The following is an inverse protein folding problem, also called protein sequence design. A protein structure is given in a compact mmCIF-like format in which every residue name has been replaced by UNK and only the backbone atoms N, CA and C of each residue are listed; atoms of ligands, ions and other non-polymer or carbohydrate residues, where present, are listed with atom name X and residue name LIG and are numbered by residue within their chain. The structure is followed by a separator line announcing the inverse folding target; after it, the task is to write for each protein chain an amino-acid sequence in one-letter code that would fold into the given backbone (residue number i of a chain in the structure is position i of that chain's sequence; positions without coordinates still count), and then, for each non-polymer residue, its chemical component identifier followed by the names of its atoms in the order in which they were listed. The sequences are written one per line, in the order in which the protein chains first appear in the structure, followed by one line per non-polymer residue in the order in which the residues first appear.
data_IF_691818602227
#
_entry.id   IF_691818602227
#
_cell.length_a   1.000
_cell.length_b   1.000
_cell.length_c   1.000
_cell.angle_alpha   90.00
_cell.angle_beta   90.00
_cell.angle_gamma   90.00
#
_symmetry.space_group_name_H-M   'P 1'
#
loop_
_entity.id
_entity.type
_entity.pdbx_description
1 polymer ?
#
# COMPACT_ATOMS: atom_id res chain seq x y z
N UNK A 1 -5.19 6.51 -34.83
CA UNK A 1 -4.76 6.69 -33.27
C UNK A 1 -5.72 7.73 -33.00
N UNK A 2 -6.62 7.81 -31.66
CA UNK A 2 -7.69 8.50 -31.23
C UNK A 2 -7.20 9.36 -31.06
N UNK A 3 -7.80 10.80 -30.85
CA UNK A 3 -7.12 12.52 -29.93
C UNK A 3 -7.10 11.62 -28.89
N UNK A 4 -6.20 12.11 -28.06
CA UNK A 4 -6.17 12.03 -26.54
C UNK A 4 -7.02 12.85 -25.69
N UNK A 5 -7.99 13.69 -26.71
CA UNK A 5 -9.21 14.45 -25.99
C UNK A 5 -10.36 13.35 -26.38
N UNK A 6 -10.27 12.68 -27.21
CA UNK A 6 -11.84 11.76 -27.26
C UNK A 6 -11.82 10.99 -26.53
N UNK A 7 -10.84 9.85 -26.00
CA UNK A 7 -10.75 8.70 -25.58
C UNK A 7 -11.15 9.82 -23.79
N UNK A 8 -10.78 10.69 -23.76
CA UNK A 8 -11.13 10.94 -22.29
C UNK A 8 -12.84 11.63 -22.27
N UNK A 9 -13.23 12.33 -23.02
CA UNK A 9 -14.66 12.38 -23.37
C UNK A 9 -15.69 11.22 -22.96
N UNK A 10 -15.31 10.21 -23.91
CA UNK A 10 -16.01 8.93 -23.60
C UNK A 10 -15.86 7.79 -22.22
N UNK A 11 -14.69 8.18 -21.69
CA UNK A 11 -14.41 7.81 -19.96
C UNK A 11 -15.52 8.67 -19.42
N UNK A 12 -15.15 10.36 -19.53
CA UNK A 12 -16.41 10.69 -18.15
C UNK A 12 -17.68 10.39 -18.71
N UNK A 13 -18.21 10.34 -19.71
CA UNK A 13 -19.67 9.76 -19.50
C UNK A 13 -19.99 7.96 -19.25
N UNK A 14 -19.28 7.39 -20.14
CA UNK A 14 -19.36 5.87 -19.25
C UNK A 14 -19.38 5.78 -17.61
N UNK A 15 -17.69 6.61 -17.20
CA UNK A 15 -18.50 6.50 -15.74
C UNK A 15 -19.49 7.24 -14.64
N UNK A 16 -20.61 8.17 -15.97
CA UNK A 16 -20.83 8.92 -15.21
C UNK A 16 -22.14 7.84 -15.29
N UNK A 17 -22.59 7.28 -16.56
CA UNK A 17 -23.45 6.24 -16.11
C UNK A 17 -23.81 5.41 -16.05
N UNK A 18 -21.97 4.94 -14.98
CA UNK A 18 -22.25 3.24 -13.53
C UNK A 18 -22.54 3.88 -12.76
N UNK A 19 -23.07 5.26 -12.36
CA UNK A 19 -23.76 5.91 -10.96
C UNK A 19 -25.01 5.42 -10.76
N UNK A 20 -25.43 4.77 -9.65
CA UNK A 20 -27.26 4.79 -9.64
C UNK A 20 -27.99 3.04 -10.01
N UNK A 21 -27.13 2.18 -10.55
CA UNK A 21 -27.51 0.89 -11.03
C UNK A 21 -26.81 -0.55 -10.62
N UNK A 22 -27.10 -1.64 -10.86
CA UNK A 22 -26.44 -2.48 -10.53
C UNK A 22 -25.31 -2.72 -11.03
N UNK A 23 -24.28 -3.01 -10.46
CA UNK A 23 -22.57 -3.25 -11.26
C UNK A 23 -23.24 -4.77 -12.63
N UNK A 24 -22.33 -4.27 -13.75
CA UNK A 24 -22.45 -5.36 -14.53
C UNK A 24 -20.92 -5.97 -14.89
N UNK A 25 -20.66 -6.72 -15.72
CA UNK A 25 -19.26 -6.63 -16.62
C UNK A 25 -18.59 -5.83 -17.23
N UNK A 26 -19.52 -5.08 -18.06
CA UNK A 26 -19.60 -3.65 -18.74
C UNK A 26 -18.75 -3.06 -18.05
N UNK A 27 -19.31 -2.43 -16.82
CA UNK A 27 -18.67 -1.79 -15.94
C UNK A 27 -17.15 -2.15 -15.43
N UNK A 28 -17.28 -2.87 -15.09
CA UNK A 28 -15.70 -3.85 -14.78
C UNK A 28 -14.98 -3.65 -16.56
N UNK A 29 -14.99 -3.67 -17.30
CA UNK A 29 -14.05 -3.80 -18.76
C UNK A 29 -14.22 -2.31 -19.03
N UNK A 30 -14.94 -1.04 -18.65
CA UNK A 30 -14.72 0.48 -18.61
C UNK A 30 -13.20 0.77 -17.57
N UNK A 31 -13.29 0.18 -16.31
CA UNK A 31 -12.56 0.57 -15.53
C UNK A 31 -11.21 -0.11 -15.91
N UNK A 32 -11.23 -1.45 -16.40
CA UNK A 32 -10.04 -1.89 -17.13
C UNK A 32 -9.61 -1.13 -18.19
N UNK A 33 -10.31 -1.05 -18.49
CA UNK A 33 -9.77 0.21 -20.23
C UNK A 33 -8.99 1.52 -19.23
N UNK A 34 -10.25 1.99 -18.54
CA UNK A 34 -9.54 3.25 -17.90
C UNK A 34 -7.99 2.91 -16.84
N UNK A 35 -8.57 2.06 -16.30
CA UNK A 35 -6.74 1.37 -15.38
C UNK A 35 -5.55 1.07 -16.65
N UNK A 36 -5.92 1.00 -17.87
CA UNK A 36 -4.61 1.14 -18.88
C UNK A 36 -4.15 2.53 -19.40
N UNK A 37 -5.36 3.10 -19.84
CA UNK A 37 -5.21 4.16 -20.01
C UNK A 37 -4.20 5.16 -19.16
N UNK A 38 -4.78 5.16 -17.82
CA UNK A 38 -3.73 5.62 -16.79
C UNK A 38 -2.84 5.30 -16.54
N UNK A 39 -1.94 4.20 -18.06
CA UNK A 39 -0.28 3.78 -17.60
C UNK A 39 0.26 4.57 -18.41
N UNK A 40 -0.36 5.50 -19.40
CA UNK A 40 0.40 6.29 -19.92
C UNK A 40 0.31 7.62 -19.49
N UNK A 41 1.74 8.54 -19.20
CA UNK A 41 1.84 9.18 -18.42
C UNK A 41 0.86 10.59 -19.23
N UNK A 42 0.87 10.77 -20.30
CA UNK A 42 0.37 11.65 -21.31
C UNK A 42 -1.58 11.77 -20.81
N UNK A 43 -2.01 10.58 -20.88
CA UNK A 43 -3.01 10.51 -20.54
C UNK A 43 -3.59 10.79 -18.34
N UNK A 44 -2.48 10.54 -18.32
CA UNK A 44 -2.46 10.76 -16.62
C UNK A 44 -2.72 12.29 -16.45
N UNK A 45 -1.57 12.86 -16.75
CA UNK A 45 -1.50 14.37 -16.70
C UNK A 45 -2.39 15.60 -17.43
N UNK A 46 -3.30 14.55 -18.58
CA UNK A 46 -4.28 15.20 -19.26
C UNK A 46 -5.91 14.52 -18.12
N UNK A 47 -5.92 13.95 -17.46
CA UNK A 47 -6.88 13.66 -17.18
C UNK A 47 -7.87 15.00 -15.71
N UNK A 48 -9.14 14.51 -16.61
CA UNK A 48 -10.03 15.93 -16.57
C UNK A 48 -10.48 15.28 -14.87
N UNK A 49 -11.02 16.33 -14.22
CA UNK A 49 -11.32 16.42 -12.46
C UNK A 49 -12.69 15.63 -12.56
N UNK A 50 -13.32 15.94 -13.89
CA UNK A 50 -14.60 14.92 -13.84
C UNK A 50 -14.41 13.30 -13.62
N UNK A 51 -13.20 12.68 -14.60
CA UNK A 51 -13.20 11.45 -14.40
C UNK A 51 -13.12 10.88 -13.12
N UNK A 52 -12.08 11.97 -12.01
CA UNK A 52 -11.87 11.45 -10.57
C UNK A 52 -12.71 11.43 -9.79
N UNK A 53 -14.15 12.50 -10.07
CA UNK A 53 -15.12 12.75 -9.35
C UNK A 53 -16.33 11.14 -9.71
N UNK A 54 -16.21 10.95 -10.97
CA UNK A 54 -17.23 9.67 -11.40
C UNK A 54 -16.18 8.95 -10.43
N UNK A 55 -15.11 8.27 -10.98
CA UNK A 55 -14.32 7.28 -10.28
C UNK A 55 -14.70 7.14 -8.91
N UNK A 56 -14.75 8.26 -8.00
CA UNK A 56 -15.16 8.24 -6.48
C UNK A 56 -16.36 7.84 -5.98
N UNK A 57 -17.49 8.31 -6.76
CA UNK A 57 -18.69 7.91 -7.28
C UNK A 57 -18.44 6.47 -7.15
N UNK A 58 -18.09 5.58 -7.76
CA UNK A 58 -18.56 4.31 -8.17
C UNK A 58 -17.95 3.40 -6.92
N UNK A 59 -16.33 3.97 -6.27
CA UNK A 59 -15.87 3.43 -5.51
C UNK A 59 -16.43 3.34 -3.86
N UNK A 60 -16.97 5.06 -3.82
CA UNK A 60 -18.23 5.23 -3.02
C UNK A 60 -19.59 3.83 -2.85
N UNK A 61 -19.99 3.96 -4.20
CA UNK A 61 -20.99 3.16 -4.14
C UNK A 61 -20.65 1.45 -3.94
N UNK A 62 -19.41 1.41 -4.49
CA UNK A 62 -19.01 -0.18 -3.96
C UNK A 62 -18.47 -0.19 -2.90
N UNK A 63 -18.18 1.17 -1.52
CA UNK A 63 -17.92 0.79 -0.62
C UNK A 63 -19.20 0.41 0.36
N UNK A 64 -20.06 1.50 0.41
CA UNK A 64 -21.74 0.98 0.68
C UNK A 64 -22.34 -0.44 0.60
N UNK A 65 -21.81 -1.10 -0.75
CA UNK A 65 -22.67 -2.27 -1.12
C UNK A 65 -21.45 -3.42 -0.53
N UNK A 66 -20.10 -3.30 -0.43
CA UNK A 66 -19.47 -4.11 0.28
C UNK A 66 -19.53 -4.43 1.83
N UNK A 67 -20.11 -3.13 2.56
CA UNK A 67 -20.46 -3.04 4.05
C UNK A 67 -21.80 -3.46 4.14
N UNK A 68 -22.84 -3.31 3.64
CA UNK A 68 -24.13 -3.85 3.21
C UNK A 68 -24.25 -5.17 3.31
N UNK A 69 -23.24 -6.49 2.97
CA UNK A 69 -23.12 -7.68 2.63
C UNK A 69 -23.35 -8.29 3.82
N UNK A 70 -23.33 -7.68 4.40
CA UNK A 70 -23.94 -8.63 6.55
C UNK A 70 -25.14 -8.81 6.42
N UNK A 71 -25.79 -8.47 5.85
CA UNK A 71 -27.57 -7.99 5.93
C UNK A 71 -28.07 -8.78 4.74
N UNK A 72 -27.72 -9.48 3.58
CA UNK A 72 -28.28 -10.15 2.69
C UNK A 72 -26.93 -11.08 2.18
N UNK A 73 -27.44 -12.35 1.68
CA UNK A 73 -26.55 -13.02 0.79
C UNK A 73 -26.77 -12.91 -0.48
N UNK A 74 -25.79 -11.86 -1.01
CA UNK A 74 -25.71 -11.75 -2.32
C UNK A 74 -25.46 -13.12 -2.90
N UNK A 75 -26.05 -13.49 -4.35
CA UNK A 75 -25.20 -14.24 -5.28
C UNK A 75 -23.90 -14.19 -5.33
N UNK A 76 -23.34 -15.39 -5.35
CA UNK A 76 -21.77 -15.31 -5.15
C UNK A 76 -21.21 -14.70 -6.01
N UNK A 77 -21.29 -14.71 -7.64
CA UNK A 77 -20.97 -13.83 -8.72
C UNK A 77 -21.30 -12.61 -8.66
N UNK A 78 -22.46 -12.18 -8.28
CA UNK A 78 -22.24 -10.43 -7.95
C UNK A 78 -21.66 -10.01 -6.85
N UNK A 79 -20.78 -11.02 -5.69
CA UNK A 79 -20.22 -10.49 -4.61
C UNK A 79 -18.55 -10.34 -5.66
N UNK A 80 -18.02 -11.54 -6.90
CA UNK A 80 -17.07 -11.61 -6.96
C UNK A 80 -16.95 -9.92 -7.69
N UNK A 81 -18.05 -9.77 -8.39
CA UNK A 81 -17.89 -8.81 -9.51
C UNK A 81 -17.75 -7.57 -8.87
N UNK A 82 -18.55 -6.78 -7.76
CA UNK A 82 -18.46 -6.18 -7.07
C UNK A 82 -16.48 -6.11 -6.26
N UNK A 83 -15.75 -7.19 -5.93
CA UNK A 83 -14.46 -7.04 -4.93
C UNK A 83 -13.50 -6.68 -6.64
N UNK A 84 -13.87 -7.59 -8.06
CA UNK A 84 -13.02 -7.31 -8.89
C UNK A 84 -13.27 -5.46 -9.41
N UNK A 85 -14.82 -4.95 -9.15
CA UNK A 85 -14.74 -3.67 -9.60
C UNK A 85 -13.67 -2.66 -8.76
N UNK A 86 -13.83 -2.82 -7.45
CA UNK A 86 -13.14 -2.62 -5.86
C UNK A 86 -11.94 -2.71 -6.62
N UNK A 87 -11.31 -3.81 -6.43
CA UNK A 87 -9.67 -4.35 -7.01
C UNK A 87 -9.20 -3.38 -8.26
N UNK A 88 -9.67 -3.21 -8.96
CA UNK A 88 -9.81 -2.24 -10.63
C UNK A 88 -9.59 -0.87 -10.55
N UNK A 89 -10.76 -0.50 -9.44
CA UNK A 89 -10.74 1.25 -9.08
C UNK A 89 -9.62 1.48 -8.43
N UNK A 90 -9.07 0.43 -7.39
CA UNK A 90 -7.57 0.88 -6.73
C UNK A 90 -7.07 0.63 -7.54
N UNK A 91 -6.50 -0.01 -8.47
CA UNK A 91 -5.56 -0.09 -9.54
C UNK A 91 -5.78 0.88 -10.44
N UNK A 92 -7.11 1.84 -11.22
CA UNK A 92 -6.69 2.83 -11.95
C UNK A 92 -6.52 4.07 -11.38
N UNK A 93 -7.02 3.97 -9.76
CA UNK A 93 -6.17 5.02 -9.11
C UNK A 93 -4.97 5.51 -8.82
N UNK A 94 -3.80 4.17 -8.11
CA UNK A 94 -2.83 3.69 -8.15
C UNK A 94 -2.18 4.10 -9.83
N UNK A 95 -2.48 3.60 -10.19
CA UNK A 95 -1.71 4.22 -11.87
C UNK A 95 -1.71 5.68 -12.13
N UNK A 96 -3.68 6.20 -11.83
CA UNK A 96 -3.28 7.55 -11.88
C UNK A 96 -2.54 8.75 -10.98
N UNK A 97 -2.24 7.68 -9.69
CA UNK A 97 -1.30 9.08 -8.71
C UNK A 97 0.82 8.39 -9.30
N UNK A 98 0.81 7.67 -9.92
CA UNK A 98 2.29 7.36 -10.58
C UNK A 98 2.45 8.84 -10.80
N UNK A 99 3.59 9.28 -9.99
CA UNK A 99 4.79 10.44 -10.65
C UNK A 99 3.83 11.52 -10.68
N UNK A 100 2.22 11.96 -10.33
CA UNK A 100 1.99 12.77 -10.91
C UNK A 100 1.39 13.96 -9.71
N UNK A 101 1.82 14.60 -9.11
CA UNK A 101 1.47 15.08 -7.95
C UNK A 101 -0.11 16.10 -8.20
N UNK A 102 -0.17 16.45 -9.38
CA UNK A 102 -1.54 17.25 -9.44
C UNK A 102 -2.55 16.30 -9.08
N UNK A 103 -2.56 14.66 -9.38
CA UNK A 103 -3.50 13.98 -9.60
C UNK A 103 -3.65 13.25 -7.63
N UNK A 104 -2.32 13.29 -7.40
CA UNK A 104 -2.29 13.32 -5.66
C UNK A 104 -3.03 13.64 -5.19
N UNK A 105 -2.81 15.21 -5.52
CA UNK A 105 -3.57 16.55 -4.77
C UNK A 105 -5.09 16.63 -4.66
N UNK A 106 -5.68 16.28 -6.32
CA UNK A 106 -7.03 15.85 -6.77
C UNK A 106 -7.60 15.06 -6.15
N UNK A 107 -6.90 14.14 -5.94
CA UNK A 107 -7.63 12.64 -5.49
C UNK A 107 -8.00 12.85 -3.71
N UNK A 108 -6.89 13.71 -3.34
CA UNK A 108 -7.21 13.72 -1.90
C UNK A 108 -8.01 14.81 -1.72
N UNK A 109 -8.05 15.84 -2.31
CA UNK A 109 -9.03 16.66 -2.03
C UNK A 109 -11.05 16.49 -2.22
N UNK A 110 -10.80 15.38 -3.66
CA UNK A 110 -12.09 14.33 -3.54
C UNK A 110 -12.47 13.48 -2.77
N UNK A 111 -11.67 13.36 -1.84
CA UNK A 111 -12.16 12.49 -0.59
C UNK A 111 -11.98 11.44 -1.38
N UNK A 112 -10.65 10.48 -1.48
CA UNK A 112 -10.49 9.48 -2.25
C UNK A 112 -9.86 8.53 -0.76
N UNK A 113 -9.48 9.23 0.31
CA UNK A 113 -8.48 8.76 1.07
C UNK A 113 -9.55 8.21 2.28
N UNK A 114 -10.71 8.84 2.87
CA UNK A 114 -11.41 7.77 3.65
C UNK A 114 -12.72 7.16 3.30
N UNK A 115 -13.19 6.93 1.68
CA UNK A 115 -13.21 6.10 1.35
C UNK A 115 -12.70 4.90 1.09
N UNK A 116 -11.26 5.29 0.47
CA UNK A 116 -10.53 3.81 0.21
C UNK A 116 -10.34 3.22 1.30
N UNK A 117 -10.32 3.96 2.54
CA UNK A 117 -9.61 3.15 4.36
C UNK A 117 -11.01 2.79 4.49
N UNK A 118 -12.35 2.87 4.25
CA UNK A 118 -13.64 2.48 4.52
C UNK A 118 -13.86 1.10 3.81
N UNK A 119 -13.12 1.21 2.82
CA UNK A 119 -13.33 -0.55 2.06
C UNK A 119 -11.90 -1.25 2.64
N UNK A 120 -10.94 -0.80 2.80
CA UNK A 120 -9.76 -1.62 3.46
C UNK A 120 -10.43 -2.41 4.96
N UNK A 121 -11.13 -1.09 6.17
CA UNK A 121 -11.48 -1.87 7.27
C UNK A 121 -12.15 -3.30 6.55
N UNK A 122 -12.86 -3.07 6.01
CA UNK A 122 -14.69 -3.71 5.59
C UNK A 122 -14.14 -5.52 4.68
N UNK A 123 -12.80 -5.13 4.38
CA UNK A 123 -12.49 -5.96 3.22
C UNK A 123 -12.23 -7.84 4.20
N UNK A 124 -11.42 -7.54 4.95
CA UNK A 124 -10.90 -8.64 5.99
C UNK A 124 -11.80 -9.46 6.61
N UNK A 125 -12.97 -8.59 6.99
CA UNK A 125 -14.25 -9.51 7.64
C UNK A 125 -15.21 -10.01 6.71
N UNK A 126 -15.37 -9.35 5.14
CA UNK A 126 -16.10 -10.50 4.63
C UNK A 126 -15.85 -11.90 4.16
N UNK A 127 -16.75 -12.56 4.77
CA UNK A 127 -17.28 -14.15 4.43
C UNK A 127 -17.73 -14.53 2.75
N UNK A 128 -16.43 -14.53 2.28
CA UNK A 128 -16.81 -15.44 0.70
C UNK A 128 -16.32 -16.36 0.19
N UNK A 129 -16.73 -17.31 -0.37
CA UNK A 129 -16.58 -18.63 -1.54
C UNK A 129 -14.73 -18.68 -1.51
N UNK A 130 -14.36 -17.88 -2.23
CA UNK A 130 -12.73 -17.14 -2.43
C UNK A 130 -12.12 -16.07 -1.43
N UNK A 131 -11.23 -17.08 -1.02
CA UNK A 131 -10.74 -15.26 0.34
C UNK A 131 -9.73 -14.70 -0.66
N UNK A 132 -9.25 -15.33 -1.78
CA UNK A 132 -8.26 -14.81 -2.82
C UNK A 132 -8.88 -12.94 -3.23
N UNK A 133 -10.62 -13.13 -3.40
CA UNK A 133 -11.12 -11.97 -4.00
C UNK A 133 -10.78 -10.51 -2.39
N UNK A 134 -11.25 -10.76 -2.03
CA UNK A 134 -11.36 -9.68 -1.00
C UNK A 134 -9.57 -9.19 -1.00
N UNK A 135 -8.50 -10.55 -0.41
CA UNK A 135 -7.29 -9.72 -0.25
C UNK A 135 -6.72 -9.05 -1.75
N UNK A 136 -7.23 -9.36 -2.79
CA UNK A 136 -6.25 -9.02 -3.99
C UNK A 136 -6.98 -7.18 -4.05
N UNK A 137 -8.19 -7.03 -3.44
CA UNK A 137 -9.24 -6.18 -3.69
C UNK A 137 -8.28 -4.97 -2.31
N UNK A 138 -7.67 -5.76 -0.99
CA UNK A 138 -7.10 -5.31 -0.42
C UNK A 138 -5.49 -4.75 -0.60
N UNK A 139 -5.19 -4.97 -1.10
CA UNK A 139 -3.63 -5.18 -1.64
C UNK A 139 -3.75 -3.93 -2.77
N UNK A 140 -4.87 -4.02 -3.59
CA UNK A 140 -4.38 -2.90 -4.37
C UNK A 140 -4.91 -1.82 -3.93
N UNK A 141 -5.84 -1.65 -3.09
CA UNK A 141 -6.03 -0.66 -2.52
C UNK A 141 -4.99 -0.28 -0.89
N UNK A 142 -4.40 -0.41 -0.45
CA UNK A 142 -2.93 -0.57 -0.19
C UNK A 142 -1.99 0.07 -0.74
N UNK A 143 -1.57 -0.46 -2.20
CA UNK A 143 -0.80 -0.14 -3.00
C UNK A 143 -1.23 1.40 -3.78
N UNK A 144 -2.72 1.60 -3.98
CA UNK A 144 -3.04 3.06 -4.05
C UNK A 144 -2.72 4.23 -3.17
N UNK A 145 -2.67 3.74 -1.55
CA UNK A 145 -2.24 4.62 -0.77
C UNK A 145 -1.13 4.99 -0.98
N UNK A 146 0.04 4.03 -0.95
CA UNK A 146 1.45 3.91 -1.23
C UNK A 146 1.41 5.08 -2.52
N UNK A 147 1.14 5.07 -3.63
CA UNK A 147 1.09 5.67 -4.55
C UNK A 147 0.50 7.44 -4.57
N UNK A 148 -0.21 7.13 -3.51
CA UNK A 148 -0.64 8.57 -3.51
C UNK A 148 0.10 9.50 -2.31
N UNK A 149 0.71 8.82 -1.34
CA UNK A 149 1.79 9.37 -0.40
C UNK A 149 3.15 9.76 -1.09
N UNK A 150 3.28 8.96 -2.14
CA UNK A 150 5.22 9.00 -2.74
C UNK A 150 5.30 10.53 -3.23
N UNK A 151 6.08 10.79 -2.51
CA UNK A 151 6.26 12.59 -2.77
C UNK A 151 5.49 13.57 -2.67
N UNK A 152 4.47 13.15 -1.58
CA UNK A 152 3.60 14.20 -1.58
C UNK A 152 2.89 14.26 0.21
N UNK A 153 3.57 15.17 0.93
CA UNK A 153 3.69 15.09 2.07
C UNK A 153 2.05 15.45 2.50
N UNK A 154 1.46 15.99 2.48
CA UNK A 154 0.11 16.13 2.57
C UNK A 154 -0.97 15.21 2.04
N UNK A 155 -0.15 14.32 0.82
CA UNK A 155 -1.14 12.79 1.78
C UNK A 155 -0.52 12.29 2.39
N UNK A 156 0.43 11.95 2.48
CA UNK A 156 1.30 11.17 3.96
C UNK A 156 0.80 11.44 5.38
N UNK A 157 0.42 13.06 5.31
CA UNK A 157 0.26 13.26 6.77
C UNK A 157 -1.08 12.68 6.85
N UNK A 158 -2.21 13.04 5.69
CA UNK A 158 -3.46 12.57 5.93
C UNK A 158 -3.81 10.87 6.07
N UNK A 159 -2.50 10.52 5.03
CA UNK A 159 -2.75 8.70 5.55
C UNK A 159 -2.71 8.54 6.78
N UNK A 160 -1.25 9.47 7.88
CA UNK A 160 -0.93 8.45 8.61
C UNK A 160 -2.25 9.56 9.77
N UNK A 161 -2.70 10.02 10.01
CA UNK A 161 -3.83 10.52 10.49
C UNK A 161 -4.93 9.58 10.45
N UNK A 162 -5.06 9.07 9.28
CA UNK A 162 -6.36 8.07 9.49
C UNK A 162 -6.08 6.54 9.82
N UNK A 163 -5.19 6.29 9.00
CA UNK A 163 -4.36 4.50 9.38
C UNK A 163 -4.03 4.43 10.86
N UNK A 164 -2.88 5.18 11.23
CA UNK A 164 -2.29 5.62 12.47
C UNK A 164 -3.42 5.72 13.91
N UNK A 165 -3.11 4.00 14.87
CA UNK A 165 -1.83 3.14 14.25
C UNK A 165 -2.95 2.07 14.36
N UNK A 166 -4.07 2.06 14.12
CA UNK A 166 -4.80 0.95 14.06
C UNK A 166 -4.82 0.25 13.03
N UNK A 167 -5.26 0.72 12.25
CA UNK A 167 -5.30 -0.14 10.61
C UNK A 167 -4.28 -0.25 10.06
N UNK A 168 -3.01 0.27 10.92
CA UNK A 168 -1.51 -0.29 10.56
C UNK A 168 -1.13 -1.32 11.16
N UNK A 169 -1.46 -1.69 11.98
CA UNK A 169 -1.82 -3.09 13.32
C UNK A 169 -1.88 -4.03 11.96
N UNK A 170 -3.33 -3.95 12.24
CA UNK A 170 -4.45 -4.61 11.34
C UNK A 170 -3.76 -5.40 10.22
N UNK A 171 -3.70 -4.46 9.66
CA UNK A 171 -2.19 -4.66 7.89
C UNK A 171 -1.28 -5.47 8.05
N UNK A 172 -0.61 -5.31 9.08
CA UNK A 172 0.89 -5.93 9.14
C UNK A 172 0.72 -6.80 9.96
N UNK A 173 -0.78 -7.67 10.38
CA UNK A 173 -0.71 -8.59 11.35
C UNK A 173 -2.01 -9.40 9.95
N UNK A 174 -1.77 -8.89 8.74
CA UNK A 174 -2.27 -10.09 8.44
C UNK A 174 -1.83 -11.15 7.53
N UNK A 175 -2.26 -11.88 7.62
CA UNK A 175 -2.08 -13.47 7.24
C UNK A 175 -1.87 -13.53 5.85
N UNK A 176 -1.59 -12.37 5.22
CA UNK A 176 -1.14 -12.41 3.58
C UNK A 176 -0.03 -11.89 3.67
N UNK A 177 1.18 -12.46 3.46
CA UNK A 177 2.52 -11.77 3.44
C UNK A 177 2.76 -10.83 2.33
N UNK A 178 1.80 -10.71 1.09
CA UNK A 178 2.17 -9.39 -0.07
C UNK A 178 1.11 -8.37 1.34
N UNK A 179 0.06 -8.53 1.66
CA UNK A 179 -0.29 -7.12 2.45
C UNK A 179 0.35 -6.48 3.34
N UNK A 180 1.13 -7.60 4.47
CA UNK A 180 1.87 -7.10 5.53
C UNK A 180 3.24 -5.99 5.01
N UNK A 181 3.78 -6.50 3.61
CA UNK A 181 4.67 -5.91 2.50
C UNK A 181 4.23 -4.74 2.10
N UNK A 182 3.04 -4.78 1.63
CA UNK A 182 2.67 -3.53 0.78
C UNK A 182 2.01 -2.38 2.31
N UNK A 183 1.57 -3.22 2.94
CA UNK A 183 1.25 -1.94 4.41
C UNK A 183 2.44 -1.07 5.09
N UNK A 184 3.67 -2.18 5.07
CA UNK A 184 4.97 -1.68 5.34
C UNK A 184 5.89 -0.39 4.55
N UNK A 185 5.34 -0.87 3.56
CA UNK A 185 6.18 0.25 2.16
C UNK A 185 5.14 1.19 2.40
N UNK A 186 3.96 1.10 2.76
CA UNK A 186 3.02 2.57 2.64
C UNK A 186 3.50 3.20 4.51
N UNK A 187 3.31 2.20 5.58
CA UNK A 187 4.15 2.72 6.93
C UNK A 187 5.50 3.74 6.83
N UNK A 188 7.00 2.81 5.94
CA UNK A 188 7.21 3.38 6.14
C UNK A 188 7.57 4.67 4.99
N UNK A 189 6.90 5.05 3.91
CA UNK A 189 6.85 6.43 2.74
C UNK A 189 6.05 7.85 3.84
N UNK A 190 5.14 7.12 4.99
CA UNK A 190 4.72 7.65 5.17
C UNK A 190 5.25 8.61 6.78
N UNK A 191 6.43 7.73 7.49
CA UNK A 191 6.74 7.93 8.31
C UNK A 191 8.31 9.09 8.07
N UNK A 192 8.39 9.64 9.52
CA UNK A 192 9.07 11.35 9.34
C UNK A 192 9.41 10.88 10.89
N UNK A 193 10.66 11.64 11.03
CA UNK A 193 11.45 12.05 12.53
C UNK A 193 9.97 12.65 13.57
N UNK A 194 9.40 13.28 13.11
CA UNK A 194 7.42 13.58 14.20
C UNK A 194 7.05 12.32 14.19
N UNK A 195 6.82 11.57 13.17
CA UNK A 195 5.52 10.69 13.64
C UNK A 195 6.10 9.47 14.62
N UNK A 196 7.54 9.11 14.19
CA UNK A 196 8.62 8.41 14.93
C UNK A 196 8.68 8.77 16.63
N UNK A 197 8.38 10.15 16.55
CA UNK A 197 7.78 10.65 17.93
C UNK A 197 6.44 10.04 18.74
N UNK A 198 5.69 10.13 17.40
CA UNK A 198 4.27 9.53 18.06
C UNK A 198 4.26 8.02 18.87
N UNK A 199 4.91 7.03 18.22
CA UNK A 199 5.34 5.86 18.60
C UNK A 199 5.56 6.00 20.00
N UNK A 200 6.37 6.65 20.76
CA UNK A 200 6.63 6.24 22.15
C UNK A 200 5.33 6.89 23.53
N UNK A 201 4.28 7.48 22.50
CA UNK A 201 3.58 8.09 23.46
C UNK A 201 2.58 7.20 24.44
N UNK A 202 2.05 6.31 23.37
CA UNK A 202 1.60 5.21 24.64
C UNK A 202 1.58 3.78 24.12
N UNK A 203 1.13 2.94 24.73
CA UNK A 203 1.46 1.45 24.38
C UNK A 203 0.50 0.86 22.89
N UNK A 204 -0.52 1.50 22.71
CA UNK A 204 -0.86 1.01 20.95
C UNK A 204 0.18 1.36 19.90
N UNK A 205 0.47 2.90 20.32
CA UNK A 205 1.41 3.50 19.16
C UNK A 205 3.02 2.98 19.10
N UNK A 206 3.43 2.27 20.61
CA UNK A 206 4.31 1.34 20.78
C UNK A 206 4.48 -0.22 19.64
N UNK A 207 3.04 -0.70 20.11
CA UNK A 207 2.73 -2.15 19.53
C UNK A 207 3.16 -1.86 17.99
N UNK A 208 2.72 -0.93 17.13
CA UNK A 208 2.85 -0.63 15.93
C UNK A 208 4.54 -0.66 15.77
N UNK A 209 5.29 -0.26 16.71
CA UNK A 209 6.98 0.04 16.16
C UNK A 209 7.13 -1.75 16.85
N UNK A 210 6.94 -2.24 17.21
CA UNK A 210 6.90 -3.70 17.84
C UNK A 210 6.63 -4.81 16.60
N UNK A 211 5.21 -4.48 16.30
CA UNK A 211 5.27 -5.56 15.24
C UNK A 211 5.86 -5.19 14.14
N UNK A 212 6.46 -4.09 13.48
CA UNK A 212 7.81 -3.88 12.24
C UNK A 212 8.84 -5.02 12.96
N UNK A 213 9.18 -4.89 13.98
CA UNK A 213 10.52 -6.00 14.72
C UNK A 213 10.24 -7.23 14.60
N UNK A 214 8.65 -7.92 14.80
CA UNK A 214 8.02 -8.93 15.11
C UNK A 214 8.12 -9.26 13.19
N UNK A 215 8.06 -8.20 12.35
CA UNK A 215 7.99 -8.76 10.89
C UNK A 215 9.52 -8.75 10.06
N UNK A 216 10.50 -8.15 10.81
CA UNK A 216 12.03 -8.41 10.94
C UNK A 216 11.99 -9.93 11.06
N UNK A 217 11.85 -10.42 12.12
CA UNK A 217 11.61 -11.70 12.94
C UNK A 217 11.11 -12.70 11.88
N UNK A 218 10.05 -12.83 11.05
CA UNK A 218 9.07 -13.44 10.72
C UNK A 218 9.26 -13.38 9.35
N UNK A 219 9.47 -12.63 8.37
CA UNK A 219 9.42 -12.16 6.94
C UNK A 219 10.86 -11.78 7.01
N UNK A 220 12.43 -12.33 6.92
CA UNK A 220 13.65 -11.49 6.55
C UNK A 220 13.60 -11.06 5.60
N UNK A 221 13.25 -11.50 4.79
CA UNK A 221 13.23 -10.76 2.77
C UNK A 221 12.26 -9.41 3.02
N UNK A 222 11.61 -8.98 4.02
CA UNK A 222 10.84 -8.21 3.87
C UNK A 222 11.44 -6.83 3.72
N UNK A 223 12.03 -6.34 2.82
CA UNK A 223 12.76 -5.20 2.64
C UNK A 223 12.15 -4.22 3.63
N UNK A 224 11.23 -3.95 3.31
CA UNK A 224 10.16 -2.77 4.29
C UNK A 224 10.48 -2.46 5.68
N UNK A 225 10.85 -3.72 6.23
CA UNK A 225 10.28 -3.84 7.73
C UNK A 225 11.88 -3.41 8.34
N UNK A 226 12.98 -4.06 7.74
CA UNK A 226 14.09 -3.74 7.79
C UNK A 226 14.92 -1.91 7.34
N UNK A 227 14.25 -1.55 6.33
CA UNK A 227 14.04 -0.58 6.16
C UNK A 227 13.50 0.59 7.59
N UNK A 228 12.13 0.48 8.00
CA UNK A 228 11.77 1.23 8.71
C UNK A 228 12.60 1.54 10.51
N UNK A 229 13.01 0.14 10.24
CA UNK A 229 13.77 0.19 11.72
C UNK A 229 14.96 0.85 11.15
N UNK A 230 15.96 0.53 9.99
CA UNK A 230 17.36 1.22 10.04
C UNK A 230 17.15 2.61 10.08
N UNK A 231 16.55 2.86 9.22
CA UNK A 231 16.68 4.44 8.40
C UNK A 231 15.42 5.42 9.57
N UNK A 232 14.38 4.80 10.16
CA UNK A 232 13.86 5.76 11.22
C UNK A 232 13.45 4.99 12.77
N UNK A 233 13.45 4.25 13.05
CA UNK A 233 13.07 3.55 14.33
C UNK A 233 15.12 4.01 15.30
N UNK A 234 15.92 3.57 14.68
CA UNK A 234 17.25 3.51 15.28
C UNK A 234 17.48 4.87 15.44
N UNK A 235 17.01 5.93 15.11
CA UNK A 235 17.54 7.29 14.94
C UNK A 235 16.74 8.01 16.40
N UNK A 236 15.54 7.02 17.35
CA UNK A 236 15.45 7.44 18.33
C UNK A 236 15.50 6.49 19.18
N UNK A 237 16.40 7.04 20.51
CA UNK A 237 16.79 6.03 21.47
C UNK A 237 15.57 6.06 22.55
N UNK A 238 14.82 7.38 22.35
CA UNK A 238 13.76 6.53 23.47
C UNK A 238 12.54 5.46 22.42
N UNK A 239 12.83 5.72 21.17
CA UNK A 239 11.53 4.43 20.88
C UNK A 239 12.65 2.93 20.67
N UNK A 240 13.75 3.18 20.79
CA UNK A 240 14.72 1.69 21.02
C UNK A 240 14.69 0.86 22.59
N UNK A 241 15.12 1.98 22.97
CA UNK A 241 14.78 1.82 24.84
C UNK A 241 13.09 1.12 24.82
N UNK A 242 12.08 1.91 24.67
CA UNK A 242 10.75 1.52 24.74
C UNK A 242 10.63 0.04 24.09
N UNK A 243 10.76 0.04 22.83
CA UNK A 243 10.73 -1.63 22.29
C UNK A 243 11.59 -2.83 22.74
N UNK A 244 12.78 -2.00 23.50
CA UNK A 244 13.71 -2.99 24.12
C UNK A 244 13.33 -3.76 24.94
N UNK A 245 12.51 -2.68 25.77
CA UNK A 245 11.65 -3.20 27.35
C UNK A 245 10.28 -4.22 26.95
N UNK A 246 9.75 -3.76 25.38
CA UNK A 246 8.55 -4.24 25.20
C UNK A 246 8.69 -5.84 24.42
N UNK A 247 9.59 -5.71 23.64
CA UNK A 247 9.78 -7.03 22.94
C UNK A 247 9.91 -8.13 23.46
N UNK A 248 9.44 -9.18 23.02
CA UNK A 248 9.91 -10.73 24.05
C UNK A 248 11.52 -10.91 23.30
N UNK A 249 11.57 -12.11 23.89
CA UNK A 249 13.00 -12.62 24.38
C UNK A 249 14.04 -12.37 22.53
N UNK A 250 13.01 -13.24 21.46
CA UNK A 250 14.06 -13.43 20.07
C UNK A 250 13.24 -12.47 19.62
N UNK A 251 12.84 -11.46 19.36
CA UNK A 251 12.38 -10.02 19.01
C UNK A 251 13.46 -8.90 19.13
N UNK A 252 14.27 -9.18 20.36
CA UNK A 252 14.96 -8.42 21.11
C UNK A 252 16.38 -8.37 20.44
N UNK A 253 16.75 -10.00 20.21
CA UNK A 253 18.10 -10.64 19.17
C UNK A 253 17.78 -9.70 18.02
N UNK A 254 16.52 -10.11 17.22
CA UNK A 254 16.67 -9.52 16.33
C UNK A 254 16.91 -8.21 16.29
N UNK A 255 16.25 -6.69 17.01
CA UNK A 255 16.19 -5.84 17.39
C UNK A 255 18.13 -5.61 17.62
N UNK A 256 18.71 -6.19 18.17
CA UNK A 256 20.04 -5.65 18.36
C UNK A 256 21.55 -6.26 17.12
N UNK A 257 20.55 -7.56 16.34
CA UNK A 257 21.51 -7.93 15.13
C UNK A 257 21.40 -6.59 14.47
N UNK A 258 20.32 -6.18 14.00
CA UNK A 258 19.80 -4.71 13.51
C UNK A 258 20.41 -3.51 13.48
N UNK A 259 20.88 -3.16 15.41
CA UNK A 259 21.75 -2.36 15.52
C UNK A 259 23.05 -2.69 15.33
N UNK A 260 23.65 -4.04 15.50
CA UNK A 260 24.86 -4.07 15.21
C UNK A 260 25.55 -3.82 13.67
N UNK A 261 24.24 -4.55 12.92
CA UNK A 261 24.47 -4.49 11.23
C UNK A 261 25.06 -2.58 11.02
N UNK A 262 24.08 -2.05 11.84
CA UNK A 262 23.99 -0.46 11.70
C UNK A 262 25.22 0.25 11.71
N UNK A 263 25.68 -0.33 12.86
CA UNK A 263 26.94 0.46 13.45
C UNK A 263 28.27 0.04 12.46
N UNK A 264 27.93 -1.14 11.62
CA UNK A 264 28.95 -2.13 11.59
C UNK A 264 29.22 -1.37 9.75
N UNK A 265 27.82 -0.70 9.19
CA UNK A 265 28.02 -0.02 8.09
C UNK A 265 28.54 1.32 7.76
N UNK A 266 28.32 1.85 9.29
CA UNK A 266 29.27 3.28 10.00
C UNK A 266 30.36 3.13 9.80
N UNK A 267 31.14 2.19 10.19
CA UNK A 267 32.40 2.02 10.65
C UNK A 267 33.19 1.58 9.05
N UNK A 268 32.76 0.59 7.92
CA UNK A 268 33.11 0.44 6.96
C UNK A 268 33.17 1.77 5.95
N UNK A 269 32.50 2.25 6.49
CA UNK A 269 31.91 3.82 5.75
C UNK A 269 33.35 5.42 5.83
N UNK A 270 33.54 4.95 7.16
CA UNK A 270 34.59 5.72 8.01
C UNK A 270 35.80 5.22 7.98
N UNK A 271 36.13 3.54 7.35
CA UNK A 271 37.88 3.45 7.22
C UNK A 271 37.95 2.64 6.07
N UNK A 272 38.41 3.88 5.24
CA UNK A 272 39.28 3.59 4.60
C UNK A 272 40.58 3.86 5.01
N UNK A 273 41.01 2.55 5.41
CA UNK A 273 42.14 2.56 6.49
C UNK A 273 42.47 1.21 7.51
N UNK A 274 41.35 1.04 7.31
CA UNK A 274 41.93 -0.80 8.08
C UNK A 274 41.45 -2.19 7.89
N UNK A 275 42.33 -3.11 7.03
CA UNK A 275 41.69 -4.33 6.53
C UNK A 275 41.94 -5.41 7.92
N UNK A 276 40.87 -6.14 7.85
CA UNK A 276 40.47 -7.05 8.83
C UNK A 276 39.62 -8.21 8.12
N UNK A 277 40.32 -9.24 8.46
CA UNK A 277 40.02 -10.96 6.98
C UNK A 277 38.70 -11.34 7.12
N UNK A 278 38.29 -12.04 5.23
CA UNK A 278 36.60 -12.28 5.58
C UNK A 278 36.52 -13.46 5.84
N UNK A 279 34.99 -13.78 7.02
CA UNK A 279 34.52 -15.24 7.09
C UNK A 279 33.84 -14.48 8.05
N UNK A 280 32.49 -14.90 7.45
CA UNK A 280 31.12 -14.96 8.28
C UNK A 280 30.36 -13.80 7.48
N UNK A 281 30.82 -12.95 6.87
CA UNK A 281 29.85 -11.80 6.00
C UNK A 281 29.14 -12.05 4.81
N UNK A 282 29.11 -13.58 4.48
CA UNK A 282 28.36 -13.99 3.27
C UNK A 282 27.00 -14.40 3.01
N UNK A 283 26.15 -14.54 3.87
CA UNK A 283 24.74 -14.40 4.01
C UNK A 283 23.99 -13.44 3.97
N UNK A 284 24.01 -12.31 3.52
CA UNK A 284 23.40 -11.12 3.64
C UNK A 284 23.50 -10.43 2.54
N UNK A 285 22.30 -10.43 1.43
CA UNK A 285 22.48 -9.26 0.57
C UNK A 285 22.77 -7.85 0.72
N UNK A 286 23.52 -7.18 -0.11
CA UNK A 286 23.31 -5.44 0.13
C UNK A 286 21.96 -4.75 -0.26
N UNK A 287 21.60 -3.92 0.99
CA UNK A 287 19.95 -3.43 1.15
C UNK A 287 20.75 -2.25 0.04
N UNK A 288 20.10 -2.64 -0.92
CA UNK A 288 19.92 -1.34 -2.08
C UNK A 288 20.07 -2.02 -3.56
N UNK A 289 18.53 -2.38 -3.95
CA UNK A 289 18.35 -2.46 -5.45
C UNK A 289 16.94 -2.19 -5.44
N UNK A 290 16.11 -1.90 -4.48
CA UNK A 290 14.97 -2.46 -4.60
C UNK A 290 13.90 -1.03 -4.72
N UNK A 291 14.21 0.37 -4.47
CA UNK A 291 13.45 1.34 -4.20
C UNK A 291 13.43 2.02 -5.75
N UNK A 292 14.62 1.25 -6.44
CA UNK A 292 14.44 2.37 -8.27
C UNK A 292 13.18 1.08 -8.91
N UNK A 293 12.37 0.30 -8.72
CA UNK A 293 11.59 -0.42 -9.79
C UNK A 293 9.97 -0.15 -9.75
N UNK A 294 10.15 0.89 -8.74
CA UNK A 294 7.87 1.54 -8.22
C UNK A 294 7.67 2.30 -9.10
N UNK A 295 8.38 3.13 -9.56
CA UNK A 295 8.03 4.30 -10.62
C UNK A 295 7.26 3.56 -11.95
N UNK A 296 7.54 2.20 -12.24
CA UNK A 296 7.06 1.71 -13.58
C UNK A 296 5.89 0.81 -13.39
N UNK A 297 5.00 1.05 -14.06
CA UNK A 297 4.15 0.01 -14.24
C UNK A 297 4.19 -1.43 -14.76
N UNK A 298 3.89 -2.02 -13.44
CA UNK A 298 4.12 -3.59 -13.18
C UNK A 298 3.38 -4.28 -14.57
N UNK A 299 4.29 -5.59 -15.09
CA UNK A 299 3.67 -6.12 -16.63
C UNK A 299 2.27 -7.27 -15.40
N UNK A 300 1.65 -8.03 -16.04
CA UNK A 300 0.31 -8.65 -16.05
C UNK A 300 1.02 -10.09 -15.29
N UNK A 301 0.08 -10.40 -14.50
CA UNK A 301 0.23 -11.62 -13.82
C UNK A 301 0.26 -12.62 -14.90
N UNK A 302 0.84 -13.52 -14.35
CA UNK A 302 1.46 -14.97 -15.83
C UNK A 302 0.15 -15.48 -16.03
N UNK A 303 -0.10 -16.12 -17.17
CA UNK A 303 -0.95 -17.02 -17.58
C UNK A 303 -1.03 -18.07 -16.99
N UNK A 304 -2.37 -19.19 -16.37
CA UNK A 304 -2.05 -20.33 -16.11
C UNK A 304 -1.66 -21.34 -17.44
N UNK A 305 0.00 -22.06 -17.47
CA UNK A 305 0.16 -22.56 -18.56
C UNK A 305 -0.52 -23.67 -18.70
N UNK A 306 -1.53 -23.81 -20.02
CA UNK A 306 -1.80 -25.32 -20.76
C UNK A 306 -0.93 -26.40 -20.42
N UNK A 307 -0.58 -27.59 -19.58
CA UNK A 307 -0.28 -28.37 -19.99
C UNK A 307 -0.54 -29.28 -20.75
N UNK A 308 0.43 -29.92 -21.87
CA UNK A 308 0.47 -30.47 -23.24
C UNK A 308 -0.69 -31.80 -22.72
#
# INVERSE_FOLDING_TARGET
MAAPSENMLDFETELNEMSGGAFTQNHLQIIQNLTKAFREQDFRANAEKTVFQNLVKVLTQLSDEIRALDQQSPAAESMRLRLQLTAECFRSQRNAAVQCARNQCLMRDLGFIPVSLTVLEALPGLQVENAAWPIEALRCGIQFLGNLAVGNQVCKDDIWKHCFPRLFLDLLDHGDEKTAAYASMVLYTCLDEHKVQQLVQNREHQELAMRVISLCQRQPELDWAVLIVTQHFLKSSALVETMFVGLEHQERVTLLELITAQLGEEEEGAVEGCRVPPGWLASWPPISRSAARWCCPWPPSPRPTRRP
#
